data_IF_175532092487
#
_entry.id   IF_175532092487
#
_cell.length_a   1.000
_cell.length_b   1.000
_cell.length_c   1.000
_cell.angle_alpha   90.00
_cell.angle_beta   90.00
_cell.angle_gamma   90.00
#
_symmetry.space_group_name_H-M   'P 1'
#
loop_
_entity.id
_entity.type
_entity.pdbx_description
1 polymer ?
#
# COMPACT_ATOMS: atom_id res chain seq x y z
N UNK A 1 15.73 57.37 13.79
CA UNK A 1 16.67 56.96 12.82
C UNK A 1 16.38 58.21 12.00
N UNK A 2 17.08 58.71 11.17
CA UNK A 2 16.91 58.88 9.34
C UNK A 2 15.92 57.77 9.11
N UNK A 3 15.20 57.75 7.71
CA UNK A 3 14.76 57.13 7.05
C UNK A 3 15.43 55.66 6.57
N UNK A 4 15.23 54.96 6.03
CA UNK A 4 16.33 53.70 5.34
C UNK A 4 15.31 54.23 4.16
N UNK A 5 16.07 53.27 2.99
CA UNK A 5 15.63 53.04 1.49
C UNK A 5 14.52 51.84 1.96
N UNK A 6 13.18 52.07 1.39
CA UNK A 6 11.76 51.16 1.32
C UNK A 6 12.34 49.91 0.58
N UNK A 7 12.53 48.84 1.36
CA UNK A 7 13.14 47.43 1.12
C UNK A 7 11.85 46.66 0.81
N UNK A 8 12.00 45.57 -0.38
CA UNK A 8 11.30 44.76 -0.97
C UNK A 8 10.43 45.40 -2.12
N UNK A 9 10.92 46.88 -2.16
CA UNK A 9 9.34 48.11 -3.24
C UNK A 9 9.26 47.08 -4.57
N UNK A 10 8.22 46.13 -4.64
CA UNK A 10 7.98 45.47 -6.06
C UNK A 10 6.48 46.21 -6.20
N UNK A 11 6.66 46.32 -7.88
CA UNK A 11 4.79 46.55 -8.27
C UNK A 11 4.41 45.56 -9.08
N UNK A 12 2.73 44.94 -9.22
CA UNK A 12 2.64 43.80 -9.64
C UNK A 12 1.00 44.19 -10.13
N UNK A 13 0.47 43.12 -10.92
CA UNK A 13 -1.14 43.25 -11.10
C UNK A 13 -1.49 41.49 -10.94
N UNK A 14 -2.95 41.56 -10.74
CA UNK A 14 -3.62 40.39 -10.45
C UNK A 14 -4.61 40.16 -11.81
N UNK A 15 -4.83 41.33 -12.09
CA UNK A 15 -6.45 41.35 -13.43
C UNK A 15 -5.96 42.12 -14.22
N UNK A 16 -4.77 42.91 -14.71
CA UNK A 16 -4.39 43.89 -15.94
C UNK A 16 -5.21 44.91 -16.14
N UNK A 17 -5.95 45.59 -15.03
CA UNK A 17 -6.48 46.75 -14.61
C UNK A 17 -6.01 47.66 -13.76
N UNK A 18 -5.50 46.65 -12.40
CA UNK A 18 -5.05 47.36 -11.19
C UNK A 18 -3.57 46.81 -11.43
N UNK A 19 -2.75 48.41 -11.04
CA UNK A 19 -1.17 47.70 -10.17
C UNK A 19 -1.03 48.03 -8.98
N UNK A 20 -0.72 47.48 -8.28
CA UNK A 20 -0.89 47.36 -6.84
C UNK A 20 0.56 47.25 -6.32
N UNK A 21 1.44 48.32 -5.97
CA UNK A 21 3.09 48.30 -5.14
C UNK A 21 2.83 47.75 -3.59
N UNK A 22 3.93 47.17 -3.28
CA UNK A 22 3.93 46.85 -2.04
C UNK A 22 5.63 46.82 -1.15
N UNK A 23 5.37 47.16 0.25
CA UNK A 23 6.84 47.40 0.47
C UNK A 23 7.42 47.24 2.20
N UNK A 24 8.17 47.12 2.48
CA UNK A 24 8.29 47.24 3.86
C UNK A 24 7.92 48.20 4.67
N UNK A 25 7.51 48.38 5.79
CA UNK A 25 7.53 49.36 6.37
C UNK A 25 8.64 49.16 7.63
N UNK A 26 9.63 49.88 8.23
CA UNK A 26 10.58 49.79 8.71
C UNK A 26 10.01 50.63 9.80
N UNK A 27 10.35 49.97 11.28
CA UNK A 27 10.14 50.65 12.57
C UNK A 27 11.04 51.78 13.04
N UNK A 28 10.40 53.16 12.67
CA UNK A 28 11.21 53.39 13.03
C UNK A 28 10.05 54.44 14.18
N UNK A 29 11.15 54.69 15.40
CA UNK A 29 10.52 54.98 16.78
C UNK A 29 10.08 56.82 16.84
N UNK A 30 9.30 57.07 15.43
CA UNK A 30 8.91 58.48 15.55
C UNK A 30 7.14 58.06 15.32
N UNK A 31 6.62 58.81 16.15
CA UNK A 31 4.79 58.53 16.13
C UNK A 31 4.83 59.87 16.07
N UNK A 32 2.95 59.49 15.55
CA UNK A 32 2.08 61.17 15.47
C UNK A 32 3.02 62.03 14.17
N UNK A 33 2.87 63.10 14.40
CA UNK A 33 3.06 63.97 13.23
C UNK A 33 4.18 64.03 12.31
N UNK A 34 5.13 62.98 13.63
CA UNK A 34 6.97 62.98 13.20
C UNK A 34 7.02 61.27 12.61
N UNK A 35 6.05 60.78 12.07
CA UNK A 35 5.74 59.30 11.58
C UNK A 35 6.31 59.51 10.21
N UNK A 36 6.77 58.48 9.52
CA UNK A 36 7.66 58.15 8.44
C UNK A 36 6.16 58.26 7.19
N UNK A 37 6.15 59.07 6.22
CA UNK A 37 5.46 59.66 5.51
C UNK A 37 5.61 58.88 4.43
N UNK A 38 5.25 58.09 3.33
CA UNK A 38 5.12 57.39 2.30
C UNK A 38 4.03 58.20 0.94
N UNK A 39 4.83 58.61 0.42
CA UNK A 39 4.30 58.90 -1.22
C UNK A 39 4.99 58.26 -2.51
N UNK A 40 3.59 57.70 -3.04
CA UNK A 40 3.91 57.19 -4.42
C UNK A 40 3.60 58.05 -5.81
N UNK A 41 4.71 58.10 -6.31
CA UNK A 41 4.72 59.23 -7.63
C UNK A 41 5.35 58.07 -8.33
N UNK A 42 4.51 59.04 -10.26
CA UNK A 42 4.97 58.21 -11.45
C UNK A 42 5.10 59.16 -11.81
N UNK A 43 6.55 59.14 -13.34
CA UNK A 43 6.99 59.69 -14.09
C UNK A 43 5.91 60.14 -15.08
N UNK A 44 5.05 61.10 -15.51
CA UNK A 44 4.48 60.33 -16.76
C UNK A 44 5.60 61.60 -17.98
N UNK A 45 5.87 60.95 -18.82
CA UNK A 45 6.23 61.51 -20.28
C UNK A 45 5.39 61.87 -20.69
N UNK A 46 5.06 63.11 -20.96
CA UNK A 46 4.37 63.84 -21.56
C UNK A 46 5.34 64.14 -22.81
N UNK A 47 4.79 62.89 -23.68
CA UNK A 47 5.41 63.36 -25.25
C UNK A 47 4.60 64.19 -26.23
N UNK A 48 4.71 65.58 -26.29
CA UNK A 48 3.95 66.25 -27.34
C UNK A 48 4.63 65.78 -28.49
N UNK A 49 3.42 65.02 -29.57
CA UNK A 49 3.72 64.72 -30.58
C UNK A 49 3.38 65.83 -30.96
N UNK A 50 4.30 66.48 -32.52
CA UNK A 50 4.13 67.68 -33.23
C UNK A 50 4.04 69.04 -33.02
N UNK A 51 5.50 69.50 -33.11
CA UNK A 51 6.03 71.08 -33.18
C UNK A 51 7.79 70.77 -33.10
N UNK A 52 8.34 71.77 -33.40
CA UNK A 52 9.61 71.81 -34.14
C UNK A 52 10.74 72.48 -33.07
N UNK A 53 11.78 71.75 -32.64
CA UNK A 53 12.87 71.85 -32.28
C UNK A 53 12.96 73.22 -31.76
N UNK A 54 12.77 73.75 -30.51
CA UNK A 54 13.68 74.99 -30.20
C UNK A 54 12.88 74.98 -28.44
N UNK A 55 13.76 74.83 -27.27
CA UNK A 55 13.75 74.80 -26.21
C UNK A 55 12.80 73.87 -25.32
N UNK A 56 13.23 72.26 -25.68
CA UNK A 56 12.56 71.63 -24.19
C UNK A 56 13.33 71.78 -23.11
N UNK A 57 12.25 72.54 -22.32
CA UNK A 57 12.21 72.22 -20.96
C UNK A 57 11.91 70.81 -20.24
N UNK A 58 12.56 70.22 -19.50
CA UNK A 58 12.32 68.74 -19.35
C UNK A 58 11.74 68.63 -17.94
N UNK A 59 10.41 69.23 -18.03
CA UNK A 59 9.70 69.37 -16.71
C UNK A 59 8.67 67.81 -16.66
N UNK A 60 9.58 66.83 -16.11
CA UNK A 60 8.97 65.80 -15.89
C UNK A 60 7.70 66.18 -14.61
N UNK A 61 6.29 66.13 -14.89
CA UNK A 61 5.82 66.09 -13.55
C UNK A 61 5.81 65.19 -12.81
N UNK A 62 6.19 64.61 -12.05
CA UNK A 62 5.47 63.54 -10.84
C UNK A 62 4.88 63.70 -10.22
N UNK A 63 3.62 62.90 -10.73
CA UNK A 63 2.04 62.92 -10.21
C UNK A 63 1.70 61.85 -9.20
N UNK A 64 1.18 62.46 -8.23
CA UNK A 64 1.00 61.55 -7.07
C UNK A 64 -0.25 60.44 -7.54
N UNK A 65 0.56 58.98 -7.41
CA UNK A 65 -0.29 58.13 -7.52
C UNK A 65 -1.67 57.65 -6.78
N UNK A 66 -1.48 57.25 -5.06
CA UNK A 66 -2.15 56.72 -4.33
C UNK A 66 -1.61 57.19 -2.62
N UNK A 67 -2.56 57.53 -1.90
CA UNK A 67 -2.07 57.32 -0.68
C UNK A 67 -1.57 56.15 0.09
N UNK A 68 -0.49 55.94 0.76
CA UNK A 68 -0.12 54.30 0.63
C UNK A 68 -0.73 53.82 2.32
N UNK A 69 -1.57 52.65 2.08
CA UNK A 69 -2.06 51.96 3.72
C UNK A 69 -1.03 51.21 4.14
N UNK A 70 -0.58 51.17 5.63
CA UNK A 70 0.26 50.74 5.72
C UNK A 70 -0.18 49.85 7.07
N UNK A 71 0.55 48.95 7.41
CA UNK A 71 0.08 47.59 8.59
C UNK A 71 0.87 46.66 8.00
N UNK A 72 2.42 47.22 9.17
CA UNK A 72 3.55 46.42 8.77
C UNK A 72 3.76 45.87 7.30
N UNK A 73 3.05 45.96 5.98
CA UNK A 73 3.19 45.94 4.70
C UNK A 73 2.70 47.23 4.69
N UNK A 74 2.88 47.72 3.51
CA UNK A 74 2.63 49.36 2.89
C UNK A 74 2.27 48.67 1.44
N UNK A 75 0.76 48.88 1.07
CA UNK A 75 0.69 48.74 0.13
C UNK A 75 -0.30 50.38 -0.99
N UNK A 76 -0.47 50.05 -2.14
CA UNK A 76 -0.73 51.49 -3.08
C UNK A 76 -1.07 50.66 -4.01
N UNK A 77 -2.42 51.43 -4.65
CA UNK A 77 -3.17 50.74 -6.05
C UNK A 77 -3.68 51.55 -6.70
N UNK A 78 -3.53 51.52 -7.69
CA UNK A 78 -4.08 52.07 -9.19
C UNK A 78 -4.43 51.59 -10.41
N UNK A 79 -5.28 52.30 -11.39
CA UNK A 79 -5.99 51.81 -12.35
C UNK A 79 -4.95 51.84 -13.34
N UNK A 80 -4.73 51.30 -14.18
CA UNK A 80 -3.54 51.25 -15.07
C UNK A 80 -4.16 52.15 -16.27
N UNK A 81 -5.37 52.56 -16.55
CA UNK A 81 -5.83 53.06 -17.99
C UNK A 81 -5.22 52.09 -19.34
N UNK A 82 -4.68 53.44 -20.06
CA UNK A 82 -3.93 53.18 -21.24
C UNK A 82 -2.44 52.84 -20.91
N UNK A 83 -1.77 53.17 -20.31
CA UNK A 83 -0.15 53.17 -19.79
C UNK A 83 0.07 51.93 -19.66
N UNK A 84 1.00 51.01 -20.52
CA UNK A 84 1.22 49.72 -20.00
C UNK A 84 2.99 50.11 -18.77
N UNK A 85 3.91 51.04 -19.48
CA UNK A 85 5.03 51.18 -18.65
C UNK A 85 5.09 51.94 -17.65
N UNK A 86 5.61 51.64 -16.83
CA UNK A 86 5.02 52.46 -15.25
C UNK A 86 6.73 52.64 -14.82
N UNK A 87 7.16 53.75 -14.29
CA UNK A 87 8.19 54.27 -13.72
C UNK A 87 7.66 54.95 -12.56
N UNK A 88 7.70 54.15 -11.69
CA UNK A 88 7.06 54.11 -10.01
C UNK A 88 8.19 54.25 -9.23
N UNK A 89 8.17 55.84 -8.17
CA UNK A 89 9.07 56.06 -7.52
C UNK A 89 8.64 56.17 -6.17
N UNK A 90 8.75 55.57 -5.31
CA UNK A 90 8.12 55.40 -3.37
C UNK A 90 9.40 56.26 -2.86
N UNK A 91 8.84 57.30 -2.17
CA UNK A 91 8.92 58.36 -1.18
C UNK A 91 9.00 58.22 -0.19
N UNK A 92 9.82 58.22 1.21
CA UNK A 92 9.63 58.22 2.43
C UNK A 92 9.87 59.14 3.16
N UNK A 93 10.02 59.97 3.77
CA UNK A 93 10.15 61.25 4.18
C UNK A 93 9.75 61.32 5.80
N UNK A 94 11.10 61.77 7.23
CA UNK A 94 10.54 61.85 8.07
C UNK A 94 10.96 63.46 8.44
N UNK A 95 10.98 63.75 10.11
CA UNK A 95 12.25 65.06 9.99
C UNK A 95 13.38 65.17 9.78
N UNK A 96 13.91 63.70 9.51
CA UNK A 96 15.27 63.47 10.07
C UNK A 96 16.39 63.38 8.31
N UNK A 97 14.64 63.51 7.36
CA UNK A 97 15.52 62.99 6.18
C UNK A 97 14.17 62.30 5.21
N UNK A 98 14.93 62.37 3.95
CA UNK A 98 14.06 61.35 2.87
C UNK A 98 15.24 60.61 1.47
N UNK A 99 14.25 59.37 1.68
CA UNK A 99 14.98 58.22 1.07
C UNK A 99 13.42 57.50 -0.04
N UNK A 100 14.13 57.27 -0.84
CA UNK A 100 13.72 57.13 -2.28
C UNK A 100 13.83 55.69 -3.05
N UNK A 101 13.00 54.84 -3.48
CA UNK A 101 12.85 53.77 -4.58
C UNK A 101 12.68 53.49 -5.32
N UNK A 102 12.81 52.88 -6.90
CA UNK A 102 12.09 53.36 -8.03
C UNK A 102 11.96 52.23 -8.64
N UNK A 103 10.69 51.51 -8.98
CA UNK A 103 10.66 50.15 -9.88
C UNK A 103 10.27 50.86 -11.26
N UNK A 104 10.83 50.36 -12.25
CA UNK A 104 10.08 50.36 -13.64
C UNK A 104 10.07 48.75 -13.94
N UNK A 105 9.01 49.27 -14.84
CA UNK A 105 8.36 47.61 -15.18
C UNK A 105 6.86 48.31 -16.32
N UNK A 106 6.96 46.84 -17.19
CA UNK A 106 5.90 46.94 -17.71
C UNK A 106 5.05 45.94 -17.60
N UNK A 107 3.48 46.12 -17.06
CA UNK A 107 2.29 45.32 -16.73
C UNK A 107 1.73 43.96 -17.03
N UNK A 108 2.72 43.94 -18.43
CA UNK A 108 2.28 42.94 -18.90
C UNK A 108 3.36 41.43 -18.50
N UNK A 109 4.39 42.06 -17.92
CA UNK A 109 5.73 41.08 -17.24
C UNK A 109 5.70 41.16 -15.94
N UNK A 110 4.29 41.65 -14.89
CA UNK A 110 4.80 41.70 -13.44
C UNK A 110 3.13 41.22 -13.58
N UNK A 111 2.56 40.03 -13.77
CA UNK A 111 1.48 39.35 -13.85
C UNK A 111 1.53 38.31 -12.42
N UNK A 112 0.58 38.56 -11.48
CA UNK A 112 0.75 37.60 -10.21
C UNK A 112 -0.98 37.04 -10.08
N UNK A 113 -1.46 36.02 -10.28
CA UNK A 113 -2.74 35.68 -10.71
C UNK A 113 -3.13 35.04 -9.09
N UNK A 114 -4.52 35.77 -8.94
CA UNK A 114 -5.08 34.92 -7.82
C UNK A 114 -5.21 33.24 -7.57
N UNK A 115 -4.79 32.86 -6.43
CA UNK A 115 -5.25 31.34 -6.42
C UNK A 115 -6.58 30.68 -7.11
N UNK A 116 -6.56 29.59 -8.00
CA UNK A 116 -7.46 29.16 -8.07
C UNK A 116 -8.27 29.21 -7.04
N UNK A 117 -10.13 29.81 -6.87
CA UNK A 117 -10.97 29.10 -6.08
C UNK A 117 -12.10 28.18 -6.41
N UNK A 118 -12.96 27.50 -5.58
CA UNK A 118 -13.86 26.56 -5.04
C UNK A 118 -13.26 25.09 -6.17
N UNK A 119 -12.49 24.62 -6.01
CA UNK A 119 -12.00 23.20 -6.53
C UNK A 119 -13.26 21.74 -6.71
N UNK A 120 -13.55 21.53 -7.26
CA UNK A 120 -14.55 19.96 -7.80
C UNK A 120 -14.05 19.22 -8.20
N UNK A 121 -14.21 17.98 -7.48
CA UNK A 121 -13.78 16.68 -8.63
C UNK A 121 -15.21 15.79 -9.31
N UNK A 122 -14.59 15.48 -10.57
CA UNK A 122 -15.38 14.63 -10.85
C UNK A 122 -14.94 13.20 -10.88
N UNK A 123 -14.97 11.84 -10.87
CA UNK A 123 -13.77 11.14 -10.30
C UNK A 123 -14.54 9.58 -11.14
N UNK A 124 -13.76 9.38 -11.69
CA UNK A 124 -14.06 7.73 -11.73
C UNK A 124 -13.59 6.70 -11.40
N UNK A 125 -13.28 5.57 -11.50
CA UNK A 125 -12.47 4.24 -11.14
C UNK A 125 -10.96 4.29 -10.94
N UNK A 126 -10.81 5.34 -12.53
CA UNK A 126 -9.56 5.08 -12.61
C UNK A 126 -8.91 6.41 -12.84
N UNK A 127 -9.90 8.12 -13.32
CA UNK A 127 -9.16 9.03 -13.50
C UNK A 127 -10.07 9.62 -12.43
N UNK A 128 -9.64 11.01 -12.44
CA UNK A 128 -10.37 12.37 -11.45
C UNK A 128 -10.22 13.50 -12.48
N UNK A 129 -11.03 14.28 -12.58
CA UNK A 129 -11.45 15.91 -13.47
C UNK A 129 -11.42 16.19 -12.55
N UNK A 130 -10.60 17.37 -12.47
CA UNK A 130 -10.76 18.67 -11.49
C UNK A 130 -10.90 19.73 -11.97
N UNK A 131 -11.82 20.77 -11.56
CA UNK A 131 -12.41 21.82 -12.35
C UNK A 131 -11.90 22.72 -10.94
N UNK A 132 -12.12 24.06 -11.01
CA UNK A 132 -12.03 25.48 -10.47
C UNK A 132 -12.70 26.66 -11.11
N UNK A 133 -12.84 27.60 -10.28
CA UNK A 133 -13.48 28.90 -10.47
C UNK A 133 -11.70 29.82 -10.80
N UNK A 134 -12.04 31.01 -11.15
CA UNK A 134 -10.97 31.98 -11.43
C UNK A 134 -11.51 33.44 -11.86
N UNK A 135 -11.29 34.21 -11.11
CA UNK A 135 -12.25 36.04 -10.94
C UNK A 135 -12.31 36.29 -12.32
N UNK A 136 -10.88 36.05 -13.05
CA UNK A 136 -11.20 36.88 -14.15
C UNK A 136 -10.42 35.91 -15.38
N UNK A 137 -12.20 36.02 -16.20
CA UNK A 137 -11.93 35.01 -17.31
C UNK A 137 -11.27 35.84 -18.61
N UNK A 138 -11.25 36.74 -18.43
CA UNK A 138 -10.18 37.71 -19.82
C UNK A 138 -8.62 37.39 -19.57
N UNK A 139 -8.12 36.80 -19.08
CA UNK A 139 -6.89 36.43 -19.01
C UNK A 139 -6.05 34.70 -19.43
N UNK A 140 -5.77 34.65 -20.48
CA UNK A 140 -5.25 33.41 -20.69
C UNK A 140 -4.13 32.82 -19.53
N UNK A 141 -4.29 32.07 -18.63
CA UNK A 141 -3.95 31.11 -17.47
C UNK A 141 -3.57 29.83 -18.44
N UNK A 142 -2.02 29.26 -17.93
CA UNK A 142 -1.72 28.06 -17.41
C UNK A 142 -2.08 27.45 -16.48
N UNK A 143 -2.35 26.06 -16.11
CA UNK A 143 -2.65 26.16 -14.65
C UNK A 143 -1.74 24.24 -14.39
N UNK A 144 -1.13 24.70 -13.19
CA UNK A 144 -0.38 23.20 -12.29
C UNK A 144 -1.07 22.50 -11.37
N UNK A 145 -1.12 21.40 -11.39
CA UNK A 145 -1.96 20.62 -10.52
C UNK A 145 -0.81 19.45 -9.97
N UNK A 146 -1.47 20.09 -8.62
CA UNK A 146 -0.47 18.95 -7.98
C UNK A 146 -1.10 17.73 -7.35
N UNK A 147 -0.64 16.52 -7.26
CA UNK A 147 -1.50 15.43 -6.57
C UNK A 147 -0.88 14.15 -5.82
N UNK A 148 -1.01 14.48 -4.59
CA UNK A 148 -0.19 13.39 -3.53
C UNK A 148 -1.20 12.11 -3.77
N UNK A 149 -0.35 11.34 -4.28
CA UNK A 149 -0.83 9.24 -4.17
C UNK A 149 -0.52 9.25 -2.58
N UNK A 150 -1.72 8.07 -2.85
CA UNK A 150 -1.61 7.66 -0.88
C UNK A 150 -0.90 6.94 -0.58
N UNK A 151 0.84 6.33 -1.43
CA UNK A 151 1.99 6.46 -1.12
C UNK A 151 2.55 7.55 -0.75
N UNK A 152 2.61 8.54 -0.51
CA UNK A 152 2.97 10.15 -0.58
C UNK A 152 3.49 10.51 -1.54
N UNK A 153 3.79 9.93 -2.74
CA UNK A 153 4.35 10.59 -3.82
C UNK A 153 3.78 11.58 -4.32
N UNK A 154 4.29 12.72 -5.25
CA UNK A 154 3.42 13.98 -5.41
C UNK A 154 4.18 13.64 -7.19
N UNK A 155 2.94 13.51 -7.67
CA UNK A 155 2.71 14.14 -9.33
C UNK A 155 2.25 15.85 -9.74
N UNK A 156 3.33 15.90 -10.66
CA UNK A 156 2.75 17.53 -11.64
C UNK A 156 2.06 17.18 -12.38
N UNK A 157 0.83 17.63 -13.07
CA UNK A 157 0.18 17.94 -13.83
C UNK A 157 -0.38 19.06 -14.71
N UNK A 158 0.26 19.32 -15.65
CA UNK A 158 0.57 20.80 -16.26
C UNK A 158 -0.99 20.24 -17.34
N UNK A 159 -1.96 21.87 -17.32
CA UNK A 159 -3.23 22.00 -18.16
C UNK A 159 -2.85 21.92 -19.71
N UNK A 160 -3.30 20.78 -20.36
CA UNK A 160 -2.97 21.04 -22.10
C UNK A 160 -3.06 21.91 -22.90
N UNK A 161 -4.37 23.00 -22.18
CA UNK A 161 -4.48 24.19 -23.08
C UNK A 161 -5.70 25.20 -22.19
N UNK A 162 -4.53 26.51 -22.77
CA UNK A 162 -3.67 27.61 -21.76
C UNK A 162 -5.69 28.20 -22.09
N UNK A 163 -5.82 28.38 -20.69
CA UNK A 163 -7.34 28.88 -20.71
C UNK A 163 -8.69 28.02 -19.63
N UNK A 164 -7.75 26.53 -20.37
CA UNK A 164 -8.76 25.84 -19.16
C UNK A 164 -8.89 25.68 -17.92
N UNK A 165 -10.01 25.52 -17.35
CA UNK A 165 -10.12 25.28 -16.05
C UNK A 165 -10.96 23.66 -15.62
N UNK A 166 -10.06 22.90 -16.35
CA UNK A 166 -10.38 21.65 -16.39
C UNK A 166 -9.58 20.88 -16.62
N UNK A 167 -8.48 20.06 -15.70
CA UNK A 167 -7.59 18.63 -16.05
C UNK A 167 -8.15 17.29 -15.17
N UNK A 168 -7.52 16.46 -16.24
CA UNK A 168 -8.23 15.10 -15.96
C UNK A 168 -6.78 14.59 -15.77
N UNK A 169 -6.58 14.10 -14.36
CA UNK A 169 -5.72 12.70 -13.75
C UNK A 169 -6.18 11.64 -13.82
N UNK A 170 -5.11 10.95 -15.18
CA UNK A 170 -5.72 9.16 -15.49
C UNK A 170 -4.68 8.16 -15.02
N UNK A 171 -5.12 7.06 -14.86
CA UNK A 171 -4.45 6.02 -14.40
C UNK A 171 -4.14 5.98 -13.19
N UNK A 172 -5.69 6.26 -12.33
CA UNK A 172 -5.35 6.50 -10.63
C UNK A 172 -5.96 4.87 -10.30
N UNK A 173 -5.41 4.55 -8.83
CA UNK A 173 -5.89 3.56 -8.62
C UNK A 173 -7.60 3.34 -7.48
N UNK A 174 -8.50 2.59 -8.32
CA UNK A 174 -9.65 2.84 -7.64
C UNK A 174 -10.09 2.73 -6.38
N UNK A 175 -10.63 2.69 -5.69
CA UNK A 175 -10.83 3.24 -4.38
C UNK A 175 -10.01 3.46 -3.36
N UNK A 176 -9.24 4.74 -4.03
CA UNK A 176 -8.00 5.21 -3.73
C UNK A 176 -8.27 6.83 -3.32
N UNK A 177 -7.83 7.06 -2.19
CA UNK A 177 -7.87 8.79 -1.63
C UNK A 177 -6.66 9.34 -2.00
N UNK A 178 -7.30 10.21 -3.06
CA UNK A 178 -5.98 11.32 -3.44
C UNK A 178 -6.39 12.72 -2.75
N UNK A 179 -4.99 13.49 -2.88
CA UNK A 179 -5.23 14.96 -2.85
C UNK A 179 -4.75 15.61 -3.52
N UNK A 180 -5.04 16.72 -4.46
CA UNK A 180 -5.05 17.36 -5.24
C UNK A 180 -5.57 19.50 -4.92
N UNK A 181 -4.39 19.66 -5.39
CA UNK A 181 -4.47 21.03 -5.42
C UNK A 181 -3.84 22.00 -6.89
N UNK A 182 -4.50 23.15 -7.13
CA UNK A 182 -3.96 23.91 -8.47
C UNK A 182 -3.22 25.19 -8.24
N UNK A 183 -2.35 25.68 -9.02
CA UNK A 183 -2.22 27.10 -9.70
C UNK A 183 -1.99 27.21 -10.46
N UNK A 184 -1.98 28.24 -10.74
CA UNK A 184 -2.44 28.98 -12.10
C UNK A 184 -0.98 29.99 -12.36
N UNK A 185 -0.59 29.87 -13.47
CA UNK A 185 0.32 31.59 -14.00
C UNK A 185 -0.22 32.23 -15.66
N UNK A 186 0.49 33.09 -15.58
CA UNK A 186 0.11 34.20 -16.90
C UNK A 186 0.87 33.23 -18.53
N UNK A 187 -0.17 33.01 -19.16
CA UNK A 187 0.47 31.93 -20.28
C UNK A 187 0.93 32.72 -20.83
N UNK A 188 1.15 33.95 -21.23
CA UNK A 188 1.91 34.80 -21.94
C UNK A 188 2.70 35.75 -20.72
N UNK A 189 3.96 35.68 -21.02
CA UNK A 189 4.87 36.61 -20.08
C UNK A 189 5.16 36.68 -18.93
N UNK A 190 5.34 34.63 -18.83
CA UNK A 190 5.41 34.11 -17.24
C UNK A 190 6.31 35.03 -16.35
N UNK A 191 5.31 34.98 -15.53
CA UNK A 191 6.68 35.75 -14.55
C UNK A 191 6.56 34.84 -12.87
N UNK A 192 5.74 34.44 -11.89
CA UNK A 192 4.94 33.70 -11.26
C UNK A 192 3.84 33.08 -11.02
N UNK A 193 3.91 32.11 -10.34
CA UNK A 193 2.62 31.57 -10.14
C UNK A 193 1.37 32.12 -8.98
N UNK A 194 1.13 31.78 -9.45
CA UNK A 194 -0.23 31.94 -7.97
C UNK A 194 -0.04 31.38 -6.71
N UNK A 195 -0.25 31.51 -5.45
CA UNK A 195 -0.79 30.64 -4.09
C UNK A 195 -1.34 29.05 -4.79
N UNK A 196 -1.26 28.03 -4.59
CA UNK A 196 -2.19 27.14 -4.39
C UNK A 196 -3.40 27.55 -4.08
N UNK A 197 -4.16 26.90 -4.63
CA UNK A 197 -5.92 26.31 -4.22
C UNK A 197 -5.90 25.81 -2.90
N UNK A 198 -6.86 26.05 -2.05
CA UNK A 198 -7.41 25.11 -1.17
C UNK A 198 -7.00 23.66 -1.63
N UNK A 199 -6.90 22.64 -0.60
CA UNK A 199 -6.56 20.95 -1.02
C UNK A 199 -7.78 20.27 -0.77
N UNK A 200 -7.79 19.64 -2.04
CA UNK A 200 -9.13 18.71 -2.24
C UNK A 200 -8.63 17.12 -1.95
N UNK A 201 -9.39 16.41 -1.13
CA UNK A 201 -9.33 15.40 -0.97
C UNK A 201 -10.32 14.60 -1.66
N UNK A 202 -10.15 13.54 -2.52
CA UNK A 202 -10.80 12.51 -3.32
C UNK A 202 -11.20 11.39 -3.15
N UNK A 203 -11.91 10.70 -3.59
CA UNK A 203 -11.53 9.35 -3.31
C UNK A 203 -12.32 8.73 -4.75
N UNK A 204 -11.51 7.97 -5.37
CA UNK A 204 -11.66 7.35 -6.45
C UNK A 204 -13.05 6.31 -6.60
N UNK A 205 -14.36 6.11 -7.85
CA UNK A 205 -14.76 4.88 -7.90
C UNK A 205 -14.63 3.56 -7.09
N UNK A 206 -15.54 3.24 -6.96
CA UNK A 206 -14.99 1.02 -6.70
C UNK A 206 -14.97 1.18 -8.39
N UNK A 207 -13.99 -0.30 -8.34
CA UNK A 207 -13.90 -0.90 -10.13
C UNK A 207 -13.72 -2.51 -9.64
N UNK A 208 -13.68 -3.05 -10.63
CA UNK A 208 -14.07 -4.67 -10.94
C UNK A 208 -12.70 -5.21 -10.15
N UNK A 209 -13.00 -6.23 -9.08
CA UNK A 209 -12.01 -6.65 -8.43
C UNK A 209 -10.84 -7.32 -9.05
N UNK A 210 -9.68 -7.13 -9.05
CA UNK A 210 -8.55 -7.84 -10.11
C UNK A 210 -7.13 -8.28 -9.20
N UNK A 211 -7.07 -9.54 -10.18
CA UNK A 211 -5.78 -10.98 -9.56
C UNK A 211 -7.00 -11.98 -8.92
N UNK A 212 -6.09 -12.69 -8.61
CA UNK A 212 -6.71 -14.14 -8.38
C UNK A 212 -6.65 -14.63 -7.04
N UNK A 213 -7.59 -15.49 -6.25
CA UNK A 213 -7.34 -15.80 -4.60
C UNK A 213 -6.64 -16.91 -4.67
N UNK A 214 -5.63 -16.61 -3.89
CA UNK A 214 -5.36 -17.94 -3.54
C UNK A 214 -6.13 -18.97 -2.74
N UNK A 215 -6.72 -20.36 -3.48
CA UNK A 215 -7.78 -21.40 -2.92
C UNK A 215 -7.21 -22.58 -2.72
N UNK A 216 -7.47 -23.23 -1.66
CA UNK A 216 -6.72 -24.53 -1.14
C UNK A 216 -8.16 -25.66 -0.44
N UNK A 217 -7.42 -26.64 -0.48
CA UNK A 217 -8.53 -27.84 -0.08
C UNK A 217 -8.15 -28.66 0.96
N UNK A 218 -9.09 -29.40 1.62
CA UNK A 218 -8.96 -30.59 2.19
C UNK A 218 -10.08 -31.53 1.92
N UNK A 219 -10.13 -32.94 1.44
CA UNK A 219 -10.63 -33.63 0.83
C UNK A 219 -10.69 -34.76 1.81
N UNK A 220 -12.40 -35.34 2.37
CA UNK A 220 -12.59 -36.33 3.10
C UNK A 220 -13.31 -37.42 2.38
N UNK A 221 -13.02 -38.50 2.65
CA UNK A 221 -13.40 -39.37 1.77
C UNK A 221 -15.08 -40.10 2.41
N UNK A 222 -15.81 -40.00 2.06
CA UNK A 222 -17.24 -40.81 2.91
C UNK A 222 -17.72 -41.30 2.11
N UNK A 223 -18.79 -42.30 2.47
CA UNK A 223 -19.56 -43.34 2.01
C UNK A 223 -20.03 -42.59 0.87
N UNK A 224 -20.39 -42.80 -0.54
CA UNK A 224 -21.12 -42.32 -1.59
C UNK A 224 -20.33 -41.39 -1.99
N UNK A 225 -19.05 -40.54 -1.85
CA UNK A 225 -18.34 -39.39 -2.20
C UNK A 225 -17.55 -38.91 -1.73
N UNK A 226 -17.17 -37.66 -1.70
CA UNK A 226 -16.19 -36.78 -0.77
C UNK A 226 -16.68 -35.68 -0.50
N UNK A 227 -16.22 -35.20 0.80
CA UNK A 227 -16.63 -34.11 1.44
C UNK A 227 -15.19 -33.62 1.20
N UNK A 228 -15.18 -31.86 0.68
CA UNK A 228 -14.62 -31.34 0.19
C UNK A 228 -14.52 -29.97 1.10
N UNK A 229 -13.67 -29.44 1.75
CA UNK A 229 -13.34 -28.31 2.57
C UNK A 229 -12.20 -27.31 1.89
N UNK A 230 -12.89 -26.47 1.27
CA UNK A 230 -12.10 -25.80 0.73
C UNK A 230 -11.93 -24.21 1.35
N UNK A 231 -10.75 -23.90 0.99
CA UNK A 231 -10.61 -22.25 1.68
C UNK A 231 -9.74 -21.36 0.96
N UNK A 232 -9.59 -20.26 1.26
CA UNK A 232 -9.57 -19.25 0.05
C UNK A 232 -8.57 -17.77 1.32
N UNK A 233 -7.81 -17.53 0.22
CA UNK A 233 -7.18 -15.83 0.97
C UNK A 233 -7.13 -15.07 -0.38
N UNK A 234 -6.53 -13.79 0.11
CA UNK A 234 -6.27 -13.28 -0.67
C UNK A 234 -4.53 -12.53 -1.02
N UNK A 235 -4.40 -13.09 -2.44
CA UNK A 235 -3.20 -12.75 -2.48
C UNK A 235 -2.20 -11.43 -2.47
N UNK A 236 -0.66 -11.13 -2.18
CA UNK A 236 -0.74 -9.83 -2.24
C UNK A 236 -0.88 -9.50 -3.20
N UNK A 237 -0.88 -9.87 -4.82
CA UNK A 237 -1.37 -9.02 -5.67
C UNK A 237 -2.53 -9.01 -6.34
N UNK A 238 -3.68 -9.06 -5.31
CA UNK A 238 -5.16 -9.20 -5.38
C UNK A 238 -5.91 -7.44 -5.14
N UNK A 239 -6.55 -6.96 -5.85
CA UNK A 239 -6.62 -5.71 -5.56
C UNK A 239 -8.08 -5.91 -5.64
N UNK A 240 -8.48 -5.52 -4.63
CA UNK A 240 -10.14 -6.00 -4.21
C UNK A 240 -11.35 -4.56 -4.80
N UNK A 241 -10.49 -3.20 -5.27
CA UNK A 241 -10.59 -2.33 -6.14
C UNK A 241 -12.03 -1.56 -5.54
N UNK A 242 -11.98 -1.75 -3.90
CA UNK A 242 -12.98 -1.96 -3.32
C UNK A 242 -13.88 -2.62 -1.93
N UNK A 243 -15.22 -2.28 -1.60
CA UNK A 243 -14.92 -3.42 -0.50
C UNK A 243 -15.40 -4.89 -0.91
N UNK A 244 -14.77 -5.55 -0.25
CA UNK A 244 -15.07 -7.27 -1.09
C UNK A 244 -16.25 -7.34 -0.03
N UNK A 245 -17.91 -7.62 -0.75
CA UNK A 245 -19.15 -8.14 0.49
C UNK A 245 -19.50 -9.62 -0.07
N UNK A 246 -19.11 -10.94 -0.74
CA UNK A 246 -19.27 -11.79 -0.32
C UNK A 246 -18.04 -12.47 -1.69
N UNK A 247 -18.46 -14.29 -1.08
CA UNK A 247 -17.39 -14.55 -1.96
C UNK A 247 -18.47 -15.83 -2.89
N UNK A 248 -18.53 -16.10 -4.25
CA UNK A 248 -19.37 -17.02 -4.51
C UNK A 248 -18.14 -18.33 -5.43
N UNK A 249 -18.45 -19.53 -4.58
CA UNK A 249 -17.85 -20.65 -5.04
C UNK A 249 -19.12 -21.27 -5.65
N UNK A 250 -18.71 -22.10 -7.00
CA UNK A 250 -19.37 -22.75 -8.03
C UNK A 250 -18.56 -23.79 -8.07
N UNK A 251 -19.15 -24.77 -7.94
CA UNK A 251 -18.56 -26.41 -8.28
C UNK A 251 -19.46 -26.91 -9.70
N UNK A 252 -18.55 -27.61 -10.80
CA UNK A 252 -19.27 -28.29 -11.79
C UNK A 252 -18.90 -29.69 -11.97
N UNK A 253 -19.38 -30.89 -12.27
CA UNK A 253 -18.99 -31.95 -13.07
C UNK A 253 -18.56 -31.97 -14.23
N UNK A 254 -16.85 -32.00 -14.68
CA UNK A 254 -16.10 -32.06 -15.97
C UNK A 254 -16.83 -33.00 -16.72
N UNK A 255 -17.64 -34.03 -16.29
CA UNK A 255 -18.10 -35.23 -17.00
C UNK A 255 -19.73 -35.19 -16.65
N UNK A 256 -19.97 -35.24 -17.78
CA UNK A 256 -21.85 -35.53 -18.37
C UNK A 256 -22.72 -34.22 -17.97
N UNK A 257 -22.07 -33.06 -18.32
CA UNK A 257 -23.10 -31.94 -18.74
C UNK A 257 -23.75 -31.29 -17.82
N UNK A 258 -23.59 -31.75 -16.38
CA UNK A 258 -24.56 -31.40 -15.26
C UNK A 258 -24.27 -29.59 -15.10
N UNK A 259 -25.66 -29.51 -14.75
CA UNK A 259 -25.61 -27.84 -14.16
C UNK A 259 -24.74 -27.48 -13.08
N UNK A 260 -23.97 -26.57 -13.47
CA UNK A 260 -22.78 -25.78 -12.14
C UNK A 260 -23.69 -25.63 -11.30
N UNK A 261 -23.34 -25.78 -9.64
CA UNK A 261 -23.91 -25.47 -8.50
C UNK A 261 -23.23 -24.35 -7.54
N UNK A 262 -24.05 -22.81 -7.08
CA UNK A 262 -23.56 -22.19 -6.86
C UNK A 262 -23.69 -21.87 -5.19
N UNK A 263 -22.83 -21.01 -4.60
CA UNK A 263 -23.10 -20.65 -3.27
C UNK A 263 -22.41 -19.50 -2.98
N UNK A 264 -22.90 -18.35 -2.40
CA UNK A 264 -22.65 -16.91 -2.03
C UNK A 264 -22.43 -17.06 -0.25
N UNK A 265 -21.26 -16.47 -0.12
CA UNK A 265 -20.92 -16.48 1.11
C UNK A 265 -20.64 -15.29 1.08
N UNK A 266 -20.92 -14.36 3.00
CA UNK A 266 -20.09 -13.10 2.75
C UNK A 266 -18.74 -12.96 3.38
N UNK A 267 -18.17 -11.59 2.67
CA UNK A 267 -16.72 -11.63 2.98
C UNK A 267 -16.28 -12.19 4.74
N UNK A 268 -16.95 -12.57 5.16
CA UNK A 268 -16.15 -12.95 6.85
C UNK A 268 -15.51 -13.97 6.45
N UNK A 269 -16.59 -15.47 5.53
CA UNK A 269 -15.85 -16.53 5.59
C UNK A 269 -14.76 -16.65 4.74
N UNK A 270 -13.73 -17.51 4.95
CA UNK A 270 -12.91 -17.88 3.83
C UNK A 270 -12.86 -19.64 4.09
N UNK A 271 -13.61 -20.52 3.82
CA UNK A 271 -14.06 -21.53 3.85
C UNK A 271 -14.90 -21.80 4.45
N UNK A 272 -15.36 -23.01 3.44
CA UNK A 272 -16.63 -23.89 3.44
C UNK A 272 -16.46 -25.29 2.97
N UNK A 273 -17.34 -26.21 3.12
CA UNK A 273 -17.41 -27.24 2.71
C UNK A 273 -18.63 -27.73 1.89
N UNK A 274 -18.16 -28.20 0.74
CA UNK A 274 -19.36 -28.93 0.25
C UNK A 274 -18.96 -30.26 -0.35
N UNK A 275 -20.45 -31.32 -0.82
CA UNK A 275 -20.33 -32.41 -1.00
C UNK A 275 -20.01 -33.08 -2.71
N UNK A 276 -19.22 -33.67 -2.99
CA UNK A 276 -19.24 -33.79 -4.63
C UNK A 276 -19.29 -35.51 -4.33
N UNK A 277 -19.53 -36.30 -5.88
CA UNK A 277 -19.96 -37.55 -6.15
C UNK A 277 -18.01 -37.84 -6.28
N UNK A 278 -18.00 -39.00 -6.93
CA UNK A 278 -16.82 -39.83 -6.99
C UNK A 278 -16.05 -39.11 -8.57
N UNK A 279 -17.06 -38.26 -9.35
CA UNK A 279 -16.07 -37.87 -10.80
C UNK A 279 -15.51 -36.65 -10.44
N UNK A 280 -14.67 -36.17 -11.57
CA UNK A 280 -13.96 -35.38 -11.52
C UNK A 280 -14.94 -33.99 -11.22
N UNK A 281 -14.46 -32.86 -10.73
CA UNK A 281 -14.79 -31.52 -10.27
C UNK A 281 -14.06 -30.63 -10.51
N UNK A 282 -14.63 -29.26 -11.36
CA UNK A 282 -14.35 -27.82 -11.65
C UNK A 282 -14.84 -26.81 -10.32
N UNK A 283 -14.27 -26.55 -9.56
CA UNK A 283 -14.51 -25.47 -8.32
C UNK A 283 -13.80 -24.08 -8.85
N UNK A 284 -14.71 -23.03 -8.93
CA UNK A 284 -14.18 -21.89 -9.16
C UNK A 284 -14.73 -20.85 -7.50
N UNK A 285 -13.81 -19.94 -7.09
CA UNK A 285 -14.69 -19.11 -6.29
C UNK A 285 -13.53 -17.52 -6.69
N UNK A 286 -14.61 -16.79 -6.95
CA UNK A 286 -14.78 -15.28 -7.07
C UNK A 286 -14.60 -14.35 -5.72
N UNK A 287 -14.51 -13.34 -6.03
CA UNK A 287 -14.46 -12.41 -5.11
C UNK A 287 -15.33 -10.92 -5.51
N UNK A 288 -16.67 -10.81 -4.83
CA UNK A 288 -17.57 -9.70 -5.32
C UNK A 288 -17.23 -8.31 -4.55
N UNK A 289 -17.62 -7.45 -5.26
CA UNK A 289 -17.65 -5.74 -4.75
C UNK A 289 -19.21 -5.17 -5.32
N UNK A 290 -19.42 -4.09 -4.54
CA UNK A 290 -20.84 -3.54 -5.42
C UNK A 290 -20.82 -3.16 -6.60
N UNK A 291 -18.90 -3.38 -7.59
CA UNK A 291 -19.45 -2.98 -8.89
C UNK A 291 -19.67 -4.36 -9.72
N UNK A 292 -18.85 -5.49 -9.45
CA UNK A 292 -18.77 -7.03 -10.19
C UNK A 292 -17.90 -8.25 -9.21
N UNK A 293 -17.62 -9.11 -10.26
CA UNK A 293 -17.20 -10.36 -9.49
C UNK A 293 -15.30 -10.30 -9.91
N UNK A 294 -14.50 -10.34 -9.01
CA UNK A 294 -13.17 -10.92 -9.65
C UNK A 294 -13.29 -11.94 -10.60
N UNK A 295 -12.19 -12.02 -11.15
CA UNK A 295 -11.61 -13.35 -12.01
C UNK A 295 -11.69 -14.84 -11.30
N UNK A 296 -12.10 -15.81 -11.67
CA UNK A 296 -12.17 -17.02 -10.95
C UNK A 296 -10.97 -17.49 -10.85
N UNK A 297 -10.88 -18.14 -9.58
CA UNK A 297 -10.01 -18.85 -8.85
C UNK A 297 -9.75 -20.19 -9.09
N UNK A 298 -9.57 -20.79 -9.39
CA UNK A 298 -9.54 -22.28 -10.17
C UNK A 298 -9.08 -23.72 -9.36
N UNK A 299 -9.77 -24.60 -8.87
CA UNK A 299 -9.27 -25.51 -8.70
C UNK A 299 -9.68 -26.52 -9.39
N UNK A 300 -9.06 -28.06 -9.69
CA UNK A 300 -9.84 -28.95 -10.27
C UNK A 300 -9.76 -30.45 -9.21
N UNK A 301 -10.91 -31.31 -9.07
CA UNK A 301 -10.76 -32.29 -8.00
C UNK A 301 -11.03 -34.09 -9.12
N UNK A 302 -9.54 -34.50 -9.47
CA UNK A 302 -9.87 -35.53 -9.92
C UNK A 302 -10.70 -36.52 -9.37
N UNK A 303 -11.21 -37.18 -10.66
CA UNK A 303 -12.01 -38.75 -10.34
C UNK A 303 -11.43 -39.51 -8.93
N UNK A 304 -12.34 -40.02 -8.20
CA UNK A 304 -11.78 -40.97 -7.09
C UNK A 304 -12.07 -42.73 -8.10
N UNK A 305 -10.96 -42.91 -7.90
CA UNK A 305 -10.99 -44.52 -8.85
C UNK A 305 -11.54 -45.08 -7.77
N UNK A 306 -12.43 -46.62 -7.90
CA UNK A 306 -12.81 -47.38 -6.94
C UNK A 306 -11.32 -48.15 -6.08
N UNK A 307 -9.98 -48.06 -6.77
CA UNK A 307 -8.64 -48.13 -6.13
C UNK A 307 -8.64 -46.80 -5.24
N UNK A 308 -9.43 -46.21 -4.45
CA UNK A 308 -9.17 -45.48 -4.15
C UNK A 308 -8.73 -46.01 -2.65
N UNK A 309 -8.38 -47.02 -2.27
CA UNK A 309 -7.36 -48.01 -1.36
C UNK A 309 -6.03 -47.88 -2.31
N UNK A 310 -5.96 -47.43 -3.08
CA UNK A 310 -4.63 -47.02 -3.80
C UNK A 310 -4.41 -45.80 -4.58
N UNK A 311 -5.24 -45.09 -4.92
CA UNK A 311 -4.77 -43.23 -5.05
C UNK A 311 -5.26 -42.44 -3.82
N UNK A 312 -5.84 -42.63 -2.58
CA UNK A 312 -5.89 -42.25 -1.49
C UNK A 312 -5.21 -43.49 -0.41
N UNK A 313 -5.08 -44.73 -0.34
CA UNK A 313 -3.64 -45.54 -0.67
C UNK A 313 -2.67 -45.20 -1.27
N UNK A 314 -1.94 -43.79 -1.15
CA UNK A 314 -0.67 -44.22 -0.15
C UNK A 314 -0.15 -45.72 -0.11
N UNK A 315 0.33 -46.33 -1.27
CA UNK A 315 2.01 -47.05 -0.60
C UNK A 315 2.31 -46.20 0.06
N UNK A 316 2.55 -46.64 1.21
CA UNK A 316 2.58 -45.65 2.60
C UNK A 316 3.81 -44.90 2.44
N UNK A 317 3.64 -44.09 1.75
CA UNK A 317 4.81 -42.72 1.26
C UNK A 317 5.42 -42.64 2.51
N UNK A 318 6.63 -43.24 2.86
CA UNK A 318 7.25 -43.29 4.04
C UNK A 318 7.35 -41.39 4.67
N UNK A 319 7.25 -41.51 5.76
CA UNK A 319 7.07 -40.00 6.22
C UNK A 319 8.25 -39.28 6.49
N UNK A 320 8.63 -38.60 5.51
CA UNK A 320 10.13 -38.19 5.47
C UNK A 320 10.63 -37.19 6.93
N UNK A 321 11.35 -37.44 7.81
CA UNK A 321 11.69 -36.46 8.96
C UNK A 321 12.28 -34.95 8.46
N UNK A 322 11.92 -33.77 8.48
CA UNK A 322 12.00 -32.92 8.22
C UNK A 322 12.84 -32.00 9.75
N UNK A 323 14.21 -31.07 9.44
CA UNK A 323 14.65 -30.43 10.57
C UNK A 323 13.93 -29.28 10.35
N UNK A 324 13.50 -28.58 11.91
CA UNK A 324 13.35 -27.42 11.96
C UNK A 324 15.08 -26.44 12.57
N UNK A 325 14.38 -25.32 12.02
CA UNK A 325 15.67 -24.13 12.06
C UNK A 325 15.51 -23.21 12.63
N UNK A 326 16.15 -21.86 13.36
CA UNK A 326 15.49 -20.71 14.15
C UNK A 326 14.61 -19.98 13.02
N UNK A 327 14.97 -20.14 11.62
CA UNK A 327 13.99 -18.71 11.06
C UNK A 327 12.78 -19.73 10.03
N UNK A 328 12.13 -21.28 10.68
CA UNK A 328 11.62 -21.95 10.28
C UNK A 328 11.40 -23.66 10.36
N UNK A 329 10.54 -23.71 9.26
CA UNK A 329 10.73 -25.76 9.16
C UNK A 329 11.43 -25.60 7.60
N UNK A 330 12.52 -26.24 7.80
CA UNK A 330 13.19 -26.50 6.27
C UNK A 330 12.90 -27.85 5.29
N UNK A 331 12.03 -27.22 4.38
CA UNK A 331 11.27 -28.53 3.65
C UNK A 331 11.93 -28.39 2.43
N UNK A 332 12.29 -30.12 2.04
CA UNK A 332 12.89 -30.06 0.28
C UNK A 332 12.08 -31.18 -0.19
N UNK A 333 11.99 -31.16 -1.59
CA UNK A 333 11.26 -32.13 -2.48
C UNK A 333 12.28 -32.26 -3.70
N UNK A 334 12.00 -33.35 -4.30
CA UNK A 334 12.08 -33.71 -5.53
C UNK A 334 11.62 -32.84 -6.65
N UNK A 335 12.46 -31.94 -7.66
CA UNK A 335 11.46 -30.99 -8.29
C UNK A 335 10.93 -31.87 -9.82
N UNK A 336 10.32 -32.10 -10.61
CA UNK A 336 9.96 -32.47 -11.77
C UNK A 336 9.43 -31.60 -12.48
N UNK A 337 9.72 -31.92 -14.10
CA UNK A 337 9.54 -30.75 -15.28
C UNK A 337 7.80 -30.92 -15.38
N UNK A 338 7.49 -31.94 -15.13
CA UNK A 338 6.17 -31.88 -15.44
C UNK A 338 5.13 -31.18 -14.37
N UNK A 339 5.32 -30.48 -13.56
CA UNK A 339 4.74 -29.78 -12.69
C UNK A 339 4.77 -28.15 -12.92
N UNK A 340 3.59 -27.67 -13.19
CA UNK A 340 3.58 -25.67 -13.11
C UNK A 340 3.91 -25.64 -11.88
N UNK A 341 3.61 -25.49 -11.04
CA UNK A 341 3.66 -25.02 -9.26
C UNK A 341 3.46 -26.18 -8.34
N UNK A 342 4.31 -25.75 -7.32
CA UNK A 342 4.16 -26.82 -6.01
C UNK A 342 3.69 -25.85 -4.54
N UNK A 343 2.42 -27.16 -4.21
CA UNK A 343 2.04 -26.73 -3.09
C UNK A 343 2.08 -27.27 -1.47
N UNK A 344 2.65 -26.97 -1.13
CA UNK A 344 2.74 -27.40 0.90
C UNK A 344 1.66 -26.98 1.11
N UNK A 345 0.77 -27.80 2.23
CA UNK A 345 -0.02 -27.76 3.24
C UNK A 345 0.86 -28.40 4.23
N UNK A 346 0.52 -27.83 5.66
CA UNK A 346 0.47 -27.95 6.85
C UNK A 346 -0.61 -27.87 7.98
N UNK A 347 -0.24 -28.79 8.80
CA UNK A 347 -1.09 -28.73 9.83
C UNK A 347 -0.33 -29.28 11.77
N UNK A 348 -0.77 -29.16 12.33
CA UNK A 348 -0.25 -30.12 13.87
C UNK A 348 -0.88 -31.12 13.96
N UNK A 349 -0.14 -31.98 14.67
CA UNK A 349 0.11 -33.72 14.66
C UNK A 349 -0.10 -33.78 16.27
N UNK A 350 -0.57 -35.29 16.84
CA UNK A 350 -2.40 -35.31 16.31
C UNK A 350 -2.95 -34.04 16.60
N UNK A 351 -4.05 -34.40 15.79
CA UNK A 351 -5.58 -33.44 15.95
C UNK A 351 -6.25 -33.49 17.10
N UNK A 352 -5.76 -32.89 18.31
CA UNK A 352 -6.64 -32.49 19.23
C UNK A 352 -7.57 -31.37 19.36
N UNK A 353 -7.22 -30.26 17.99
CA UNK A 353 -8.20 -29.59 17.98
C UNK A 353 -8.04 -28.93 16.67
N UNK A 354 -9.36 -27.63 15.96
CA UNK A 354 -9.26 -28.03 14.31
C UNK A 354 -8.27 -27.69 13.88
N UNK A 355 -7.85 -28.39 12.55
CA UNK A 355 -6.97 -28.26 12.35
C UNK A 355 -6.57 -26.78 11.81
N UNK A 356 -6.04 -25.98 11.91
CA UNK A 356 -5.23 -24.39 10.67
C UNK A 356 -4.57 -25.10 10.15
N UNK A 357 -5.62 -25.70 8.96
CA UNK A 357 -5.03 -25.65 7.89
C UNK A 357 -4.17 -24.23 7.23
N UNK A 358 -2.83 -24.71 7.06
CA UNK A 358 -2.11 -23.59 6.25
C UNK A 358 -1.29 -24.22 4.57
N UNK A 359 -0.89 -23.65 3.89
CA UNK A 359 -0.55 -23.54 2.67
C UNK A 359 0.11 -22.23 2.32
N UNK A 360 1.34 -23.21 1.68
CA UNK A 360 1.99 -21.87 0.98
C UNK A 360 2.25 -22.48 -1.04
N UNK A 361 2.16 -21.53 -1.98
CA UNK A 361 2.24 -21.79 -3.06
C UNK A 361 4.06 -21.69 -3.73
N UNK A 362 4.34 -22.55 -4.56
CA UNK A 362 5.87 -22.31 -4.96
C UNK A 362 5.53 -22.50 -6.31
N UNK A 363 6.51 -21.73 -7.26
CA UNK A 363 6.93 -22.11 -8.25
C UNK A 363 7.26 -23.00 -9.15
N UNK A 364 7.02 -23.87 -10.48
CA UNK A 364 8.24 -25.11 -10.98
C UNK A 364 9.03 -25.14 -10.53
N UNK A 365 10.15 -24.14 -10.59
CA UNK A 365 11.54 -24.22 -10.24
C UNK A 365 11.61 -24.15 -8.83
N UNK A 366 11.12 -24.07 -7.94
CA UNK A 366 11.50 -24.54 -6.63
C UNK A 366 11.46 -26.06 -6.30
N UNK A 367 12.53 -26.43 -5.26
CA UNK A 367 12.90 -27.62 -5.02
C UNK A 367 13.38 -27.56 -3.16
N UNK A 368 12.92 -26.16 -2.70
CA UNK A 368 12.93 -26.10 -1.31
C UNK A 368 12.70 -25.03 -1.07
N UNK A 369 12.30 -25.03 0.39
CA UNK A 369 11.84 -23.72 1.43
C UNK A 369 11.82 -23.56 2.80
N UNK A 370 12.18 -22.81 3.56
CA UNK A 370 11.58 -22.50 4.95
C UNK A 370 10.14 -22.18 4.41
N UNK A 371 9.78 -22.58 5.69
CA UNK A 371 8.12 -22.67 6.15
C UNK A 371 8.86 -21.70 7.38
N UNK A 372 7.96 -20.47 7.36
CA UNK A 372 8.08 -20.05 8.91
C UNK A 372 6.58 -19.27 8.90
N UNK A 373 5.79 -19.44 9.87
CA UNK A 373 4.84 -19.21 10.41
C UNK A 373 4.93 -18.96 12.11
N UNK A 374 4.39 -17.93 12.56
CA UNK A 374 4.46 -17.55 13.93
C UNK A 374 3.53 -18.31 14.60
N UNK A 375 2.83 -18.94 14.29
CA UNK A 375 2.00 -20.21 14.64
C UNK A 375 2.42 -21.88 15.17
N UNK A 376 4.26 -21.85 14.86
CA UNK A 376 4.87 -22.61 14.96
C UNK A 376 5.16 -22.46 16.53
N UNK A 377 4.77 -23.78 17.50
CA UNK A 377 5.01 -23.96 18.63
C UNK A 377 6.16 -25.23 18.68
N UNK A 378 7.38 -24.86 19.31
CA UNK A 378 8.56 -25.87 20.01
C UNK A 378 7.69 -27.00 20.67
N UNK A 379 7.85 -28.21 20.50
CA UNK A 379 7.48 -29.69 21.12
C UNK A 379 6.28 -29.87 20.42
N UNK A 380 5.78 -29.06 19.10
CA UNK A 380 4.40 -29.59 18.55
C UNK A 380 4.83 -30.11 17.10
N UNK A 381 4.45 -31.09 17.13
CA UNK A 381 4.90 -31.99 15.81
C UNK A 381 3.83 -31.33 14.43
N UNK A 382 4.72 -31.09 13.29
CA UNK A 382 3.96 -30.72 12.41
C UNK A 382 3.76 -31.78 11.20
N UNK A 383 2.71 -31.79 10.47
CA UNK A 383 2.94 -32.60 9.10
C UNK A 383 2.56 -32.07 7.99
N UNK A 384 3.64 -32.30 7.33
CA UNK A 384 3.48 -31.65 5.95
C UNK A 384 3.13 -32.23 4.59
N UNK A 385 2.48 -31.83 3.80
CA UNK A 385 1.95 -32.85 2.22
C UNK A 385 2.65 -31.99 1.58
N UNK A 386 3.46 -32.69 0.09
CA UNK A 386 3.94 -31.60 -0.84
C UNK A 386 2.88 -32.25 -1.78
N UNK A 387 2.33 -31.36 -2.51
CA UNK A 387 2.12 -31.51 -3.82
C UNK A 387 2.38 -30.95 -5.06
N UNK A 388 2.11 -31.62 -6.41
CA UNK A 388 2.57 -31.40 -7.35
C UNK A 388 1.24 -30.63 -8.41
N UNK A 389 1.37 -29.66 -9.26
CA UNK A 389 0.31 -29.42 -9.65
C UNK A 389 0.64 -28.63 -11.04
N UNK A 390 -0.26 -29.63 -11.51
CA UNK A 390 -0.76 -28.81 -13.76
C UNK A 390 -1.83 -29.09 -13.86
N UNK A 391 -2.05 -27.99 -14.58
CA UNK A 391 -3.58 -27.25 -15.38
C UNK A 391 -4.43 -27.39 -14.22
N UNK A 392 -4.24 -26.73 -12.67
CA UNK A 392 -4.89 -26.93 -11.42
C UNK A 392 -5.50 -28.20 -10.96
N UNK A 393 -4.71 -29.11 -11.12
CA UNK A 393 -4.99 -30.22 -10.42
C UNK A 393 -3.79 -31.30 -9.59
N UNK A 394 -3.79 -30.96 -8.43
CA UNK A 394 -2.87 -30.97 -7.35
C UNK A 394 -3.31 -32.76 -7.45
N UNK A 395 -1.61 -33.20 -7.39
CA UNK A 395 -1.18 -34.79 -6.74
C UNK A 395 -0.17 -34.99 -5.55
N UNK A 396 -0.57 -35.65 -4.80
CA UNK A 396 -0.13 -35.96 -3.72
C UNK A 396 1.78 -36.27 -3.69
N UNK A 397 2.99 -35.45 -4.06
CA UNK A 397 4.06 -36.13 -3.89
C UNK A 397 4.91 -36.79 -2.43
N UNK A 398 4.88 -36.14 -1.92
CA UNK A 398 5.73 -36.38 -0.34
C UNK A 398 5.14 -36.11 0.31
N UNK A 399 5.12 -37.06 1.88
CA UNK A 399 4.29 -36.69 3.36
C UNK A 399 5.87 -36.15 4.15
N UNK A 400 6.02 -35.58 5.07
CA UNK A 400 7.01 -34.81 5.81
C UNK A 400 6.53 -34.65 7.18
N UNK A 401 7.05 -35.01 8.27
CA UNK A 401 7.11 -34.55 9.68
C UNK A 401 7.80 -34.17 10.30
N UNK A 402 8.08 -33.19 11.22
CA UNK A 402 8.75 -32.33 11.63
C UNK A 402 8.57 -30.87 12.56
N UNK A 403 9.65 -30.02 13.77
CA UNK A 403 9.32 -30.33 14.71
C UNK A 403 9.85 -28.71 14.54
N UNK A 404 9.71 -27.53 14.95
CA UNK A 404 10.28 -26.49 14.78
C UNK A 404 11.24 -26.37 15.56
N UNK A 405 10.90 -26.92 16.72
CA UNK A 405 12.50 -27.26 17.59
C UNK A 405 11.60 -28.71 18.53
N UNK A 406 12.58 -29.63 18.73
CA UNK A 406 12.16 -30.47 19.54
C UNK A 406 12.55 -30.53 21.29
N UNK A 407 11.81 -31.14 21.72
CA UNK A 407 11.91 -30.90 23.18
C UNK A 407 12.06 -32.17 24.09
N UNK A 408 12.64 -32.08 24.96
CA UNK A 408 12.84 -33.44 25.99
C UNK A 408 11.59 -33.99 26.21
N UNK A 409 11.37 -35.67 26.08
CA UNK A 409 10.00 -35.92 26.77
C UNK A 409 10.08 -35.42 28.54
N UNK A 410 8.70 -35.13 28.66
CA UNK A 410 7.85 -34.48 29.44
C UNK A 410 8.50 -35.88 30.74
N UNK A 411 8.07 -37.03 30.32
CA UNK A 411 8.09 -38.36 31.71
C UNK A 411 9.08 -39.24 30.84
N UNK A 412 9.76 -39.96 31.99
CA UNK A 412 10.04 -41.19 31.56
C UNK A 412 9.84 -42.26 30.95
N UNK A 413 9.98 -43.30 30.71
CA UNK A 413 9.11 -44.48 30.61
C UNK A 413 9.28 -45.10 31.93
N UNK A 414 8.12 -45.68 32.50
CA UNK A 414 7.76 -46.81 33.50
C UNK A 414 8.12 -48.01 33.03
N UNK A 415 9.51 -48.67 33.92
CA UNK A 415 9.44 -49.98 34.08
C UNK A 415 8.33 -50.63 34.30
N UNK A 416 7.39 -51.60 33.93
CA UNK A 416 5.89 -52.10 34.00
C UNK A 416 6.49 -53.93 34.94
N UNK A 417 7.51 -54.27 33.84
CA UNK A 417 7.75 -55.56 34.59
C UNK A 417 9.72 -55.81 34.36
N UNK A 418 10.04 -56.16 35.25
CA UNK A 418 11.68 -56.87 35.97
C UNK A 418 11.89 -58.27 35.81
N UNK A 419 12.19 -59.05 35.07
CA UNK A 419 12.84 -60.65 35.54
C UNK A 419 14.03 -60.78 34.89
N UNK A 420 14.33 -61.23 36.22
CA UNK A 420 15.85 -62.05 37.20
C UNK A 420 16.16 -63.01 36.75
N UNK A 421 17.67 -63.48 35.90
CA UNK A 421 17.89 -64.61 35.65
C UNK A 421 19.21 -64.37 36.53
N UNK A 422 19.80 -65.91 36.63
CA UNK A 422 21.24 -65.96 37.30
C UNK A 422 22.54 -64.80 36.66
N UNK A 423 22.12 -64.95 35.17
CA UNK A 423 22.98 -63.99 34.62
C UNK A 423 22.55 -62.89 33.75
N UNK A 424 21.63 -62.16 34.29
CA UNK A 424 20.91 -60.95 33.03
C UNK A 424 19.66 -60.36 33.91
N UNK A 425 19.05 -59.32 33.41
CA UNK A 425 18.33 -58.41 33.73
C UNK A 425 17.43 -57.99 32.61
N UNK A 426 16.01 -58.51 32.70
CA UNK A 426 15.40 -58.18 31.40
C UNK A 426 14.26 -57.11 31.82
N UNK A 427 14.42 -55.91 31.57
CA UNK A 427 13.03 -55.01 31.89
C UNK A 427 12.56 -54.61 30.55
N UNK A 428 10.99 -54.38 31.00
CA UNK A 428 9.42 -54.05 30.13
C UNK A 428 9.21 -52.95 30.21
N UNK A 429 8.83 -51.57 29.56
CA UNK A 429 7.98 -50.77 29.65
C UNK A 429 7.02 -50.37 28.25
N UNK A 430 6.54 -49.73 28.53
CA UNK A 430 5.24 -49.52 27.63
C UNK A 430 5.96 -48.28 26.77
N UNK A 431 5.88 -48.83 25.38
CA UNK A 431 6.21 -47.68 24.24
C UNK A 431 5.87 -46.48 24.20
N UNK A 432 6.65 -45.43 24.45
CA UNK A 432 5.27 -44.25 23.79
C UNK A 432 4.63 -44.44 23.04
N UNK A 433 3.17 -43.27 23.53
CA UNK A 433 2.16 -44.10 22.67
C UNK A 433 2.38 -42.83 20.99
N UNK A 434 2.77 -43.21 19.78
CA UNK A 434 2.89 -42.13 19.02
C UNK A 434 2.11 -41.43 18.10
N UNK A 435 0.78 -41.93 18.95
CA UNK A 435 -0.47 -40.87 18.66
C UNK A 435 -0.54 -39.96 19.25
N UNK A 436 0.18 -39.69 20.39
CA UNK A 436 0.04 -38.86 21.17
C UNK A 436 1.39 -37.68 20.96
N UNK A 437 1.11 -35.98 21.40
CA UNK A 437 2.14 -35.31 21.14
C UNK A 437 3.36 -35.36 21.78
N UNK A 438 4.14 -36.94 21.23
CA UNK A 438 5.42 -36.19 21.72
C UNK A 438 6.49 -35.48 21.45
N UNK A 439 6.89 -34.56 22.30
CA UNK A 439 7.77 -33.50 22.36
C UNK A 439 8.60 -33.61 21.48
N UNK A 440 9.29 -34.54 20.94
CA UNK A 440 10.27 -34.55 19.76
C UNK A 440 10.51 -35.95 19.26
N UNK A 441 11.72 -36.20 18.45
CA UNK A 441 11.66 -37.81 17.80
C UNK A 441 12.65 -38.75 18.59
N UNK A 442 11.93 -39.57 19.73
CA UNK A 442 12.26 -40.47 20.25
C UNK A 442 13.92 -41.07 19.36
N UNK A 443 14.90 -41.36 19.74
CA UNK A 443 15.99 -41.96 19.27
C UNK A 443 16.56 -42.83 20.15
N UNK A 444 16.05 -43.17 21.16
CA UNK A 444 16.81 -44.64 21.82
C UNK A 444 16.51 -44.38 23.66
N UNK A 445 16.78 -45.19 24.65
CA UNK A 445 16.76 -45.02 25.42
C UNK A 445 18.16 -45.22 26.69
N UNK A 446 18.39 -44.91 27.37
CA UNK A 446 19.17 -44.76 28.14
C UNK A 446 19.25 -45.55 29.81
N UNK A 447 19.90 -46.70 29.82
CA UNK A 447 19.59 -47.10 31.08
C UNK A 447 20.54 -47.33 31.88
N UNK A 448 20.39 -46.86 33.31
CA UNK A 448 21.60 -46.98 34.37
C UNK A 448 20.91 -47.96 35.56
N UNK A 449 21.91 -48.72 35.78
CA UNK A 449 22.13 -49.93 36.77
C UNK A 449 22.83 -49.93 37.72
N UNK A 450 22.65 -49.51 39.07
CA UNK A 450 23.80 -49.41 40.09
C UNK A 450 23.19 -50.37 41.58
N UNK A 451 24.53 -50.55 42.52
CA UNK A 451 24.11 -51.58 43.09
C UNK A 451 23.29 -50.77 44.68
N UNK A 452 22.55 -51.81 45.50
CA UNK A 452 21.43 -51.06 46.32
C UNK A 452 22.41 -50.15 47.81
N UNK A 453 23.46 -50.07 47.71
CA UNK A 453 24.24 -49.54 48.50
C UNK A 453 24.69 -48.66 48.64
N UNK A 454 24.52 -47.52 47.06
CA UNK A 454 25.17 -46.37 47.53
C UNK A 454 23.95 -45.22 46.94
N UNK A 455 24.02 -43.90 48.21
CA UNK A 455 23.17 -43.18 47.67
C UNK A 455 22.70 -42.84 46.23
N UNK A 456 21.41 -42.93 45.57
CA UNK A 456 20.80 -42.55 44.15
C UNK A 456 21.43 -41.33 43.45
N UNK A 457 22.77 -41.48 43.46
CA UNK A 457 23.57 -40.10 42.51
C UNK A 457 23.52 -41.42 41.28
N UNK A 458 24.01 -41.02 40.55
CA UNK A 458 24.43 -41.19 39.16
C UNK A 458 25.92 -41.98 38.93
N UNK A 459 26.52 -41.39 39.93
CA UNK A 459 28.08 -41.68 40.14
C UNK A 459 28.14 -43.71 40.60
N UNK A 460 28.67 -43.89 39.98
CA UNK A 460 28.90 -45.35 40.06
C UNK A 460 28.06 -46.70 38.69
N UNK A 461 27.06 -45.92 38.46
CA UNK A 461 26.03 -46.61 37.57
C UNK A 461 26.90 -47.05 36.19
N UNK A 462 26.33 -48.16 35.86
CA UNK A 462 26.84 -48.54 34.26
C UNK A 462 25.76 -47.68 33.24
N UNK A 463 25.90 -47.34 32.67
CA UNK A 463 25.36 -47.03 31.12
C UNK A 463 24.88 -47.42 29.89
N UNK A 464 23.62 -48.30 29.94
CA UNK A 464 23.72 -48.83 28.42
C UNK A 464 22.47 -47.70 27.67
N UNK A 465 23.04 -47.87 26.20
CA UNK A 465 22.61 -47.37 24.97
C UNK A 465 21.85 -48.29 24.51
N UNK A 466 20.37 -48.21 24.39
CA UNK A 466 19.66 -48.83 23.60
C UNK A 466 19.13 -48.24 22.59
N UNK A 467 19.57 -48.64 21.02
CA UNK A 467 19.25 -47.87 19.52
C UNK A 467 17.65 -48.30 19.03
#
# INVERSE_FOLDING_TARGET
EPPETPKDFLCQTQDMKRVTCTWREEETYLYGKNSPRYTLQHLSLSVPCLLPLTLFDRSSQKMALCKASCSKRCSCSWNIRQQRIWNVTVTVENPLGKKTATDAFDVNHRMYPTAPFQVWEDCTDTEMTLHWNYENNKIELFCQTEVLQPDGKVELHNSSVAGSRRVTVRGLQPYSEYTARVRCGAAKHFWRWSEWSQPLTARTMEGTPSGKLDIWREITPVLGGRNVTLFWKQTPSFQANGKIISYEVTWEKIEGGSQPESISFSSVYNSTRIFIDNHSYRISIMAKNNVNFSLPSVLIISRATDNSRSIFSTEELKEGQVNGTDDGIFISWEPRTTYDSYIIDWCNFPRLQPCDLQWKRFGSNASSAVISSAAFVPGVRYKFRIYGSVANRASLLEKKIGYLRELPPCLDPIVRKIDLTYNSVTLSWDSYLTNESEPGFLRGYHVYVSPVQGNCNLKGSKKHILS
#
